data_IF_481967487392
#
_entry.id   IF_481967487392
#
_cell.length_a   1.000
_cell.length_b   1.000
_cell.length_c   1.000
_cell.angle_alpha   90.00
_cell.angle_beta   90.00
_cell.angle_gamma   90.00
#
_symmetry.space_group_name_H-M   'P 1'
#
loop_
_entity.id
_entity.type
_entity.pdbx_description
1 polymer ?
#
# COMPACT_ATOMS: atom_id res chain seq x y z
N UNK A 1 -79.07 12.19 -33.18
CA UNK A 1 -78.78 12.55 -31.80
C UNK A 1 -78.76 12.15 -30.47
N UNK A 2 -79.05 10.70 -30.04
CA UNK A 2 -78.85 10.08 -29.43
C UNK A 2 -77.56 8.67 -29.14
N UNK A 3 -77.02 8.51 -30.51
CA UNK A 3 -75.91 7.50 -30.70
C UNK A 3 -74.63 8.35 -30.37
N UNK A 4 -74.56 9.54 -30.42
CA UNK A 4 -73.09 10.58 -30.63
C UNK A 4 -73.18 10.69 -28.84
N UNK A 5 -74.27 10.87 -28.07
CA UNK A 5 -73.99 11.28 -26.92
C UNK A 5 -72.83 10.10 -25.92
N UNK A 6 -73.30 8.74 -26.45
CA UNK A 6 -72.90 7.80 -25.54
C UNK A 6 -71.40 7.50 -25.75
N UNK A 7 -70.62 8.03 -27.32
CA UNK A 7 -69.42 8.03 -27.55
C UNK A 7 -68.83 8.71 -26.92
N UNK A 8 -69.12 10.18 -26.42
CA UNK A 8 -68.59 10.93 -26.24
C UNK A 8 -68.58 11.36 -24.61
N UNK A 9 -69.44 10.24 -23.74
CA UNK A 9 -69.14 9.74 -22.38
C UNK A 9 -68.48 8.92 -22.38
N UNK A 10 -68.04 7.77 -22.98
CA UNK A 10 -67.26 6.55 -23.62
C UNK A 10 -66.45 7.05 -23.21
N UNK A 11 -65.83 8.49 -24.15
CA UNK A 11 -64.64 9.00 -24.37
C UNK A 11 -63.80 9.65 -23.17
N UNK A 12 -64.54 10.98 -22.30
CA UNK A 12 -64.54 11.59 -21.11
C UNK A 12 -64.00 10.02 -20.23
N UNK A 13 -65.09 9.36 -20.13
CA UNK A 13 -64.68 8.35 -18.93
C UNK A 13 -62.89 7.27 -19.64
N UNK A 14 -62.89 7.28 -20.49
CA UNK A 14 -61.67 6.64 -20.95
C UNK A 14 -60.48 7.61 -20.59
N UNK A 15 -60.54 9.03 -20.87
CA UNK A 15 -59.57 9.76 -20.60
C UNK A 15 -59.31 9.94 -18.71
N UNK A 16 -60.88 9.79 -17.76
CA UNK A 16 -60.31 9.96 -16.25
C UNK A 16 -59.99 8.70 -15.77
N UNK A 17 -60.10 7.82 -16.07
CA UNK A 17 -59.76 6.37 -16.14
C UNK A 17 -57.88 6.31 -16.06
N UNK A 18 -57.39 7.11 -17.38
CA UNK A 18 -55.86 7.01 -17.86
C UNK A 18 -55.34 8.02 -16.85
N UNK A 19 -55.92 9.24 -16.37
CA UNK A 19 -55.15 10.05 -15.33
C UNK A 19 -55.49 9.50 -14.16
N UNK A 20 -56.27 8.60 -13.44
CA UNK A 20 -56.12 7.88 -12.39
C UNK A 20 -54.89 6.63 -12.01
N UNK A 21 -54.61 6.47 -13.14
CA UNK A 21 -53.34 5.26 -12.93
C UNK A 21 -51.76 6.08 -12.83
N UNK A 22 -51.64 7.14 -13.22
CA UNK A 22 -50.39 7.96 -13.46
C UNK A 22 -50.13 8.22 -11.53
N UNK A 23 -49.80 7.05 -11.03
CA UNK A 23 -49.00 6.76 -9.85
C UNK A 23 -47.62 7.59 -9.82
N UNK A 24 -47.73 8.74 -9.19
CA UNK A 24 -46.25 9.19 -9.16
C UNK A 24 -45.28 8.24 -9.05
N UNK A 25 -44.23 7.50 -9.59
CA UNK A 25 -43.39 6.85 -9.00
C UNK A 25 -42.13 8.06 -8.63
N UNK A 26 -42.57 8.06 -7.15
CA UNK A 26 -41.70 8.21 -6.83
C UNK A 26 -40.00 7.74 -7.03
N UNK A 27 -39.29 8.13 -7.84
CA UNK A 27 -38.40 7.49 -8.07
C UNK A 27 -37.53 8.27 -6.59
N UNK A 28 -37.76 7.46 -5.35
CA UNK A 28 -36.87 8.06 -4.49
C UNK A 28 -35.04 7.74 -4.86
N UNK A 29 -34.83 9.07 -5.17
CA UNK A 29 -33.58 9.05 -5.60
C UNK A 29 -32.57 8.63 -4.15
N UNK A 30 -32.33 7.33 -3.74
CA UNK A 30 -31.44 6.34 -3.21
C UNK A 30 -30.57 8.11 -2.81
N UNK A 31 -30.99 8.59 -1.93
CA UNK A 31 -30.11 9.67 -1.15
C UNK A 31 -28.64 8.71 -0.65
N UNK A 32 -27.74 8.92 -0.87
CA UNK A 32 -26.25 8.07 -0.54
C UNK A 32 -26.77 8.18 1.38
N UNK A 33 -27.34 6.77 1.51
CA UNK A 33 -27.33 6.23 2.71
C UNK A 33 -25.85 6.23 3.17
N UNK A 34 -25.43 6.84 3.82
CA UNK A 34 -24.43 7.45 4.50
C UNK A 34 -24.04 6.57 5.77
N UNK A 35 -24.28 5.48 5.40
CA UNK A 35 -24.42 3.98 5.82
C UNK A 35 -23.19 4.03 6.83
N UNK A 36 -23.23 3.62 7.90
CA UNK A 36 -21.91 3.29 8.67
C UNK A 36 -21.61 1.55 8.03
N UNK A 37 -20.58 1.56 7.48
CA UNK A 37 -19.97 0.53 7.35
C UNK A 37 -20.28 -0.69 8.29
N UNK A 38 -20.92 -1.67 7.84
CA UNK A 38 -21.54 -2.85 8.77
C UNK A 38 -20.67 -3.82 8.09
N UNK A 39 -19.45 -4.46 9.39
CA UNK A 39 -18.96 -5.46 9.34
C UNK A 39 -19.14 -6.90 9.78
N UNK A 40 -19.14 -7.89 9.44
CA UNK A 40 -19.96 -9.14 9.95
C UNK A 40 -18.83 -9.59 10.88
N UNK A 41 -17.18 -9.63 10.39
CA UNK A 41 -16.26 -10.28 11.35
C UNK A 41 -16.15 -9.91 11.98
N UNK A 42 -15.32 -10.54 13.07
CA UNK A 42 -15.24 -9.95 14.65
C UNK A 42 -14.44 -8.55 14.73
N UNK A 43 -13.14 -8.73 13.54
CA UNK A 43 -12.40 -7.52 14.29
C UNK A 43 -12.13 -7.18 12.35
N UNK A 44 -12.09 -5.90 12.19
CA UNK A 44 -11.95 -5.12 11.14
C UNK A 44 -10.58 -3.70 11.11
N UNK A 45 -10.31 -3.72 10.38
CA UNK A 45 -9.10 -2.09 10.12
C UNK A 45 -9.11 -1.55 8.65
N UNK A 46 -9.45 -0.36 8.46
CA UNK A 46 -8.78 0.12 7.20
C UNK A 46 -7.91 1.24 7.44
N UNK A 47 -6.80 1.48 6.58
CA UNK A 47 -6.09 2.31 6.54
C UNK A 47 -5.49 3.03 5.39
N UNK A 48 -4.90 4.03 5.35
CA UNK A 48 -4.37 4.81 4.30
C UNK A 48 -2.26 4.36 4.94
N UNK A 49 -1.94 3.76 4.28
CA UNK A 49 -0.61 3.22 4.39
C UNK A 49 0.30 3.89 4.74
N UNK A 50 0.29 5.38 3.80
CA UNK A 50 1.88 6.07 3.23
C UNK A 50 1.60 6.90 4.92
N UNK A 51 0.05 7.33 5.77
CA UNK A 51 0.27 8.09 6.07
C UNK A 51 0.12 7.41 7.69
N UNK A 52 -0.10 6.10 7.59
CA UNK A 52 -0.79 5.27 8.63
C UNK A 52 -2.15 5.56 9.22
N UNK A 53 -2.96 6.66 8.52
CA UNK A 53 -4.03 7.13 9.38
C UNK A 53 -5.13 5.62 8.98
N UNK A 54 -5.83 5.35 10.01
CA UNK A 54 -7.07 4.23 10.67
C UNK A 54 -8.25 5.57 9.77
N UNK A 55 -9.20 4.92 8.78
CA UNK A 55 -10.07 5.34 8.13
C UNK A 55 -11.28 4.57 8.87
N UNK A 56 -10.97 3.53 8.99
CA UNK A 56 -12.07 2.61 9.91
C UNK A 56 -11.93 1.62 10.86
N UNK A 57 -12.10 1.85 12.10
CA UNK A 57 -11.85 0.34 12.89
C UNK A 57 -13.20 -0.31 13.36
N UNK A 58 -13.28 -1.90 13.46
CA UNK A 58 -13.89 -2.74 14.67
C UNK A 58 -13.00 -3.74 15.49
N UNK A 59 -13.53 -3.56 16.76
CA UNK A 59 -12.30 -4.59 17.81
C UNK A 59 -11.01 -4.37 17.15
N UNK A 60 -10.52 -3.33 16.75
CA UNK A 60 -9.24 -3.35 16.17
C UNK A 60 -7.94 -4.06 16.65
N UNK A 61 -8.42 -4.12 18.19
CA UNK A 61 -7.29 -4.44 19.22
C UNK A 61 -7.46 -5.94 19.67
N UNK A 62 -8.73 -6.34 19.34
CA UNK A 62 -8.84 -7.90 20.17
C UNK A 62 -8.21 -8.31 19.61
N UNK A 63 -7.18 -10.10 20.62
CA UNK A 63 -6.65 -10.44 20.39
C UNK A 63 -7.16 -11.56 19.53
N UNK A 64 -6.77 -12.30 18.56
CA UNK A 64 -7.45 -13.59 17.51
C UNK A 64 -6.54 -14.26 16.13
N UNK A 65 -6.53 -15.21 16.56
CA UNK A 65 -5.39 -16.33 15.70
C UNK A 65 -5.33 -15.89 14.58
N UNK A 66 -4.42 -15.28 13.91
CA UNK A 66 -3.81 -14.95 12.80
C UNK A 66 -3.85 -15.85 11.42
N UNK A 67 -3.88 -16.80 11.83
CA UNK A 67 -3.81 -17.95 10.87
C UNK A 67 -2.61 -17.91 9.68
N UNK A 68 -2.50 -18.09 8.71
CA UNK A 68 -1.70 -17.69 7.29
C UNK A 68 -1.49 -16.05 7.22
N UNK A 69 -2.07 -15.41 7.86
CA UNK A 69 -1.88 -13.94 8.01
C UNK A 69 -0.36 -13.77 8.76
N UNK A 70 0.08 -14.71 9.07
CA UNK A 70 1.41 -14.80 10.30
C UNK A 70 2.63 -14.52 8.96
N UNK A 71 2.12 -14.92 7.78
CA UNK A 71 3.04 -15.01 6.69
C UNK A 71 3.85 -13.58 6.36
N UNK A 72 2.86 -12.39 6.48
CA UNK A 72 3.32 -11.20 6.44
C UNK A 72 4.68 -11.02 7.00
N UNK A 73 4.60 -11.26 8.48
CA UNK A 73 5.72 -11.37 9.30
C UNK A 73 7.14 -12.28 8.52
N UNK A 74 6.95 -12.89 8.20
CA UNK A 74 7.87 -14.14 7.11
C UNK A 74 8.71 -13.53 6.54
N UNK A 75 7.32 -12.68 5.38
CA UNK A 75 7.91 -11.90 4.25
C UNK A 75 8.27 -10.54 4.60
N UNK A 76 8.03 -10.02 5.34
CA UNK A 76 8.84 -8.68 6.10
C UNK A 76 10.53 -9.18 6.61
N UNK A 77 10.74 -10.02 7.14
CA UNK A 77 11.93 -10.28 7.64
C UNK A 77 12.61 -10.65 6.35
N UNK A 78 12.34 -11.34 5.46
CA UNK A 78 12.60 -12.23 4.49
C UNK A 78 13.32 -11.04 3.22
N UNK A 79 12.25 -9.88 2.96
CA UNK A 79 12.35 -8.60 2.16
C UNK A 79 13.37 -7.32 3.07
N UNK A 80 13.70 -7.41 4.27
CA UNK A 80 14.63 -6.93 4.98
C UNK A 80 16.03 -7.39 4.67
N UNK A 81 15.69 -8.76 4.69
CA UNK A 81 17.29 -9.07 4.72
C UNK A 81 17.57 -9.50 3.14
N UNK A 82 16.76 -8.94 2.17
CA UNK A 82 17.50 -8.63 0.50
C UNK A 82 17.59 -7.54 0.33
N UNK A 83 16.95 -6.34 1.06
CA UNK A 83 17.28 -5.42 1.08
C UNK A 83 18.41 -4.82 1.64
N UNK A 84 18.92 -5.59 2.69
CA UNK A 84 20.15 -5.34 3.50
C UNK A 84 21.25 -5.74 2.95
N UNK A 85 21.18 -6.71 1.98
CA UNK A 85 22.20 -7.36 1.02
C UNK A 85 22.43 -8.37 2.09
N UNK A 86 21.74 -9.16 3.26
CA UNK A 86 21.86 -9.99 3.92
C UNK A 86 22.06 -11.45 3.27
N UNK A 87 21.16 -11.26 2.30
CA UNK A 87 20.82 -12.47 1.06
C UNK A 87 20.18 -12.21 -0.16
N UNK A 88 20.83 -12.69 -1.22
CA UNK A 88 20.23 -11.84 -2.44
C UNK A 88 19.12 -13.32 -3.24
N UNK A 89 17.72 -12.69 -3.78
CA UNK A 89 17.02 -13.54 -4.39
C UNK A 89 17.75 -14.63 -5.24
N UNK A 90 18.94 -14.71 -5.68
CA UNK A 90 19.08 -16.14 -6.39
C UNK A 90 19.71 -17.30 -5.11
N UNK A 91 19.91 -16.57 -4.47
CA UNK A 91 20.74 -17.74 -3.09
C UNK A 91 19.90 -18.93 -3.24
N UNK A 92 20.56 -20.13 -2.95
CA UNK A 92 20.07 -21.75 -2.41
C UNK A 92 19.30 -21.58 -1.15
N UNK A 93 18.20 -22.07 -1.25
CA UNK A 93 17.54 -22.62 0.22
C UNK A 93 17.58 -24.49 0.03
N UNK A 94 18.26 -25.13 0.65
CA UNK A 94 17.70 -26.13 0.99
C UNK A 94 16.96 -27.00 1.76
N UNK A 95 15.69 -27.30 0.81
CA UNK A 95 14.51 -27.68 1.89
C UNK A 95 14.92 -29.02 2.37
N UNK A 96 14.97 -28.69 4.25
CA UNK A 96 14.67 -29.47 5.08
C UNK A 96 13.55 -30.91 5.50
N UNK A 97 13.77 -31.47 6.26
CA UNK A 97 12.70 -32.68 6.43
C UNK A 97 11.36 -31.84 7.30
N UNK A 98 11.57 -31.04 8.34
CA UNK A 98 11.24 -29.95 8.58
C UNK A 98 10.26 -29.22 7.79
N UNK A 99 10.27 -28.60 7.29
CA UNK A 99 9.98 -27.81 6.11
C UNK A 99 9.28 -28.80 5.41
N UNK A 100 9.70 -29.70 5.04
CA UNK A 100 8.51 -30.60 4.15
C UNK A 100 7.28 -30.92 4.78
N UNK A 101 7.45 -31.25 6.32
CA UNK A 101 6.48 -31.94 7.06
C UNK A 101 5.68 -31.09 7.44
N UNK A 102 5.78 -29.61 7.59
CA UNK A 102 4.87 -28.31 7.85
C UNK A 102 4.00 -28.15 6.05
N UNK A 103 4.34 -28.51 5.37
CA UNK A 103 3.68 -28.66 3.93
C UNK A 103 3.22 -29.81 3.98
N UNK A 104 2.85 -30.81 5.24
CA UNK A 104 1.92 -31.98 5.02
C UNK A 104 0.51 -31.86 5.52
N UNK A 105 -0.46 -32.80 5.44
CA UNK A 105 -1.34 -33.17 6.52
C UNK A 105 -2.05 -32.44 5.98
N UNK A 106 -2.85 -32.15 4.92
CA UNK A 106 -3.55 -31.30 4.49
C UNK A 106 -3.29 -29.44 4.34
N UNK A 107 -2.30 -29.26 4.80
CA UNK A 107 -1.67 -27.86 5.04
C UNK A 107 -1.42 -27.42 3.60
N UNK A 108 -1.68 -25.65 3.82
CA UNK A 108 -1.08 -25.24 2.17
C UNK A 108 0.41 -25.35 2.48
N UNK A 109 0.84 -25.94 1.13
CA UNK A 109 2.05 -25.97 0.29
C UNK A 109 2.19 -25.86 -0.88
N UNK A 110 3.98 -25.59 -1.03
CA UNK A 110 4.44 -25.57 -2.51
C UNK A 110 5.00 -26.57 -3.09
N UNK A 111 4.80 -27.72 -1.93
CA UNK A 111 5.10 -29.64 -2.49
C UNK A 111 6.25 -29.69 -2.35
N UNK A 112 7.11 -28.88 -1.73
CA UNK A 112 8.72 -29.40 -1.47
C UNK A 112 9.02 -30.33 -0.40
N UNK A 113 10.13 -31.39 -1.08
CA UNK A 113 10.35 -32.16 -1.06
C UNK A 113 11.92 -32.51 -0.59
N UNK A 114 12.46 -33.06 0.62
CA UNK A 114 13.24 -33.19 1.39
C UNK A 114 14.55 -33.00 0.65
N UNK A 115 15.81 -32.00 0.95
CA UNK A 115 16.95 -31.81 -0.16
C UNK A 115 16.88 -31.26 -1.28
N UNK A 116 15.55 -30.68 -1.88
CA UNK A 116 15.48 -30.06 -2.94
C UNK A 116 15.98 -28.27 -2.71
N UNK A 117 16.01 -27.69 -3.68
CA UNK A 117 16.96 -26.73 -3.83
C UNK A 117 15.98 -25.85 -4.25
N UNK A 118 15.94 -25.04 -3.65
CA UNK A 118 15.07 -23.28 -4.55
C UNK A 118 15.66 -22.08 -4.46
N UNK A 119 15.46 -21.19 -5.45
CA UNK A 119 15.91 -20.34 -5.00
C UNK A 119 15.29 -19.24 -3.49
N UNK A 120 15.60 -18.09 -3.25
CA UNK A 120 14.98 -17.14 -2.00
C UNK A 120 14.06 -16.48 -2.86
N UNK A 121 13.60 -16.52 -4.17
CA UNK A 121 12.98 -15.96 -4.65
C UNK A 121 11.24 -17.22 -5.09
N UNK A 122 11.92 -18.19 -5.21
CA UNK A 122 11.02 -19.24 -5.63
C UNK A 122 10.49 -19.48 -4.63
N UNK A 123 10.79 -19.33 -3.31
CA UNK A 123 10.55 -19.69 -1.63
C UNK A 123 9.32 -18.30 -1.19
N UNK A 124 9.62 -17.51 -1.66
CA UNK A 124 9.09 -16.18 -1.85
C UNK A 124 7.82 -16.24 -2.11
N UNK A 125 7.90 -16.62 -3.80
CA UNK A 125 6.59 -17.16 -4.35
C UNK A 125 5.66 -17.97 -3.54
N UNK A 126 6.48 -19.07 -3.15
CA UNK A 126 5.63 -19.84 -2.97
C UNK A 126 4.73 -19.85 -1.34
N UNK A 127 5.60 -19.12 -0.54
CA UNK A 127 4.96 -18.43 1.01
C UNK A 127 4.20 -16.89 0.37
N UNK A 128 4.39 -16.14 -0.43
CA UNK A 128 2.86 -15.35 -1.42
C UNK A 128 1.62 -15.42 -1.74
N UNK A 129 2.08 -17.00 -2.95
CA UNK A 129 0.64 -17.19 -3.69
C UNK A 129 -0.03 -18.40 -2.97
N UNK A 130 0.86 -19.32 -2.97
CA UNK A 130 0.13 -20.95 -2.43
C UNK A 130 0.09 -20.79 -0.81
N UNK A 131 0.41 -19.83 -0.15
CA UNK A 131 0.35 -20.11 0.89
C UNK A 131 1.24 -21.01 1.45
N UNK A 132 2.50 -21.43 0.93
CA UNK A 132 2.84 -22.44 1.96
C UNK A 132 3.43 -22.34 3.23
N UNK A 133 3.42 -23.44 3.87
CA UNK A 133 4.32 -23.90 4.92
C UNK A 133 5.35 -24.44 5.07
N UNK A 134 5.89 -25.38 4.25
CA UNK A 134 6.90 -25.46 4.00
C UNK A 134 7.62 -24.92 3.21
N UNK A 135 7.70 -23.82 2.51
CA UNK A 135 8.35 -22.33 2.03
C UNK A 135 8.51 -21.19 3.18
N UNK A 136 7.46 -21.70 4.39
CA UNK A 136 7.81 -20.54 5.44
C UNK A 136 8.65 -21.00 6.14
N UNK A 137 8.84 -22.24 6.91
CA UNK A 137 9.48 -22.98 7.22
C UNK A 137 11.19 -22.76 6.58
N UNK A 138 11.11 -23.43 5.45
CA UNK A 138 12.18 -23.66 4.70
C UNK A 138 12.85 -22.05 4.92
N UNK A 139 12.04 -20.87 4.30
CA UNK A 139 12.72 -19.37 4.03
C UNK A 139 13.00 -19.45 6.12
N UNK A 140 12.53 -19.66 6.99
CA UNK A 140 12.63 -19.15 8.46
C UNK A 140 14.38 -19.98 9.11
N UNK A 141 14.25 -21.05 8.44
CA UNK A 141 15.12 -21.94 8.89
C UNK A 141 16.99 -21.74 8.45
N UNK A 142 16.31 -20.93 6.82
CA UNK A 142 17.46 -20.36 5.89
C UNK A 142 17.72 -18.60 6.54
N UNK A 143 17.20 -18.20 7.44
CA UNK A 143 17.45 -16.85 7.52
C UNK A 143 18.08 -16.36 9.24
N UNK A 144 17.57 -17.51 10.02
CA UNK A 144 17.72 -17.50 11.35
C UNK A 144 18.78 -19.46 11.97
N UNK A 145 18.73 -20.14 10.97
CA UNK A 145 19.31 -21.30 11.35
C UNK A 145 18.12 -22.53 12.09
N UNK A 146 16.81 -21.89 12.71
CA UNK A 146 15.82 -22.88 12.86
C UNK A 146 14.81 -21.94 13.06
N UNK A 147 14.06 -22.55 13.07
CA UNK A 147 12.40 -22.31 13.45
C UNK A 147 12.26 -21.22 14.79
N UNK A 148 12.53 -21.75 15.57
CA UNK A 148 13.11 -20.72 17.14
C UNK A 148 13.09 -20.04 16.96
N UNK A 149 14.48 -19.70 15.95
CA UNK A 149 15.33 -18.67 16.35
C UNK A 149 14.51 -17.42 15.33
N UNK A 150 13.66 -18.36 14.59
CA UNK A 150 12.90 -17.23 13.48
C UNK A 150 11.71 -16.59 14.45
N UNK A 151 11.23 -17.50 14.84
CA UNK A 151 9.95 -16.89 15.95
C UNK A 151 10.26 -16.11 17.27
N UNK A 152 11.63 -15.75 17.42
CA UNK A 152 12.55 -15.00 18.28
C UNK A 152 12.78 -14.04 17.17
N UNK A 153 13.08 -13.77 16.42
CA UNK A 153 13.43 -12.56 15.44
C UNK A 153 11.98 -11.88 15.05
N UNK A 154 10.98 -12.60 14.95
CA UNK A 154 9.49 -12.08 14.55
C UNK A 154 8.97 -11.63 15.65
N UNK A 155 8.72 -11.93 17.18
CA UNK A 155 8.32 -11.45 18.26
C UNK A 155 8.94 -9.81 18.18
N UNK A 156 10.91 -9.96 18.31
CA UNK A 156 11.50 -8.58 18.30
C UNK A 156 11.17 -7.89 17.50
N UNK A 157 11.17 -8.50 16.19
CA UNK A 157 10.57 -7.13 14.86
C UNK A 157 9.03 -6.45 15.44
N UNK A 158 8.47 -7.93 15.93
CA UNK A 158 6.77 -6.91 16.37
C UNK A 158 6.90 -6.60 17.28
N UNK A 159 7.47 -6.22 18.43
CA UNK A 159 7.80 -4.95 19.25
C UNK A 159 8.51 -4.06 18.86
N UNK A 160 9.72 -3.92 17.68
CA UNK A 160 10.08 -2.85 17.15
C UNK A 160 9.19 -2.27 16.42
N UNK A 161 8.10 -2.69 16.29
CA UNK A 161 6.92 -2.08 14.94
C UNK A 161 5.86 -1.54 16.12
N UNK A 162 5.80 -1.60 17.67
CA UNK A 162 4.91 -1.36 18.04
C UNK A 162 3.76 -2.20 18.39
N UNK A 163 3.52 -3.47 17.77
CA UNK A 163 2.41 -4.55 17.58
C UNK A 163 2.33 -5.21 19.51
N UNK A 164 1.68 -4.24 19.95
CA UNK A 164 1.86 -4.68 21.60
C UNK A 164 0.69 -6.15 21.98
N UNK A 165 -0.15 -6.61 21.12
CA UNK A 165 -0.93 -7.41 21.24
C UNK A 165 -0.60 -8.85 20.43
N UNK A 166 0.51 -8.86 19.98
CA UNK A 166 1.14 -9.77 19.01
C UNK A 166 1.96 -10.35 19.80
N UNK A 167 1.74 -12.21 19.31
CA UNK A 167 2.48 -13.26 19.68
C UNK A 167 2.44 -14.26 18.99
N UNK A 168 4.24 -14.40 18.06
CA UNK A 168 4.16 -15.82 17.20
C UNK A 168 5.04 -16.42 18.04
N UNK A 169 4.21 -18.02 16.90
CA UNK A 169 4.21 -19.20 17.70
C UNK A 169 5.05 -20.08 16.87
N UNK A 170 4.84 -19.42 15.38
CA UNK A 170 5.51 -20.50 14.62
C UNK A 170 5.64 -19.30 13.08
N UNK A 171 6.40 -19.42 12.41
CA UNK A 171 6.59 -18.82 11.12
C UNK A 171 5.50 -18.57 10.10
N UNK A 172 4.37 -20.01 10.37
CA UNK A 172 3.61 -19.84 9.44
C UNK A 172 2.01 -19.87 9.75
N UNK A 173 1.31 -19.69 10.75
CA UNK A 173 0.52 -19.32 11.08
C UNK A 173 -0.77 -20.56 11.89
N UNK A 174 0.24 -21.76 11.70
CA UNK A 174 -0.82 -22.98 12.03
C UNK A 174 -1.03 -22.71 13.79
N UNK A 175 -2.07 -23.74 13.59
CA UNK A 175 -2.67 -23.50 15.43
C UNK A 175 -1.85 -23.77 16.41
N UNK A 176 -1.64 -22.60 17.40
CA UNK A 176 -0.53 -23.08 18.81
C UNK A 176 -1.13 -22.39 19.85
N UNK A 177 -1.08 -22.92 20.95
CA UNK A 177 -1.64 -21.80 22.11
C UNK A 177 -0.84 -20.44 22.37
N UNK A 178 -1.75 -19.45 22.51
CA UNK A 178 -1.09 -18.43 22.26
C UNK A 178 -0.26 -17.34 21.27
N UNK A 179 -0.98 -18.10 20.03
CA UNK A 179 -0.24 -17.83 18.52
C UNK A 179 -1.51 -16.37 18.50
N UNK A 180 -1.31 -15.40 18.60
CA UNK A 180 -2.35 -14.43 18.40
C UNK A 180 -1.66 -12.80 17.87
N UNK A 181 -2.74 -11.82 17.38
CA UNK A 181 -2.28 -11.23 16.68
C UNK A 181 -3.79 -10.06 16.64
N UNK A 182 -3.48 -8.73 16.28
CA UNK A 182 -4.74 -7.82 16.27
C UNK A 182 -5.06 -7.06 14.77
N UNK A 183 -6.07 -6.93 14.45
CA UNK A 183 -6.25 -6.69 12.91
C UNK A 183 -5.22 -5.04 12.76
N UNK A 184 -5.05 -4.59 14.27
CA UNK A 184 -4.32 -3.00 13.87
C UNK A 184 -3.05 -3.50 13.85
N UNK A 185 -2.66 -4.84 14.88
CA UNK A 185 -0.94 -5.04 14.77
C UNK A 185 -0.84 -5.93 13.59
N UNK A 186 -1.90 -6.40 12.65
CA UNK A 186 -1.56 -6.69 10.83
C UNK A 186 -1.15 -6.25 10.74
N UNK A 187 -2.07 -4.54 10.61
CA UNK A 187 -1.98 -3.31 9.43
C UNK A 187 -0.55 -2.95 9.56
N UNK A 188 0.13 -2.88 11.34
CA UNK A 188 1.50 -2.16 11.13
C UNK A 188 2.47 -3.07 10.27
N UNK A 189 2.33 -4.38 10.59
CA UNK A 189 3.13 -4.90 9.67
C UNK A 189 3.17 -5.05 8.53
N UNK A 190 1.66 -4.80 8.03
CA UNK A 190 1.53 -5.05 6.65
C UNK A 190 1.70 -3.64 5.91
N UNK A 191 2.15 -2.72 7.09
CA UNK A 191 2.41 -0.95 6.32
C UNK A 191 3.95 -0.72 6.30
N UNK A 192 4.91 -1.70 7.27
CA UNK A 192 6.28 -2.09 7.00
C UNK A 192 6.77 -2.87 5.93
N UNK A 193 5.82 -4.19 5.72
CA UNK A 193 6.28 -5.01 4.74
C UNK A 193 5.80 -3.86 3.05
N UNK A 194 4.88 -3.07 2.60
CA UNK A 194 4.97 -2.25 1.55
C UNK A 194 5.97 -1.04 1.32
N UNK A 195 6.72 -1.12 2.21
CA UNK A 195 8.03 -0.14 2.23
C UNK A 195 8.88 -1.00 1.25
N UNK A 196 8.62 -2.48 0.98
CA UNK A 196 9.34 -2.97 0.18
C UNK A 196 8.77 -4.07 -0.87
N UNK A 197 8.71 -2.73 -1.90
CA UNK A 197 7.59 -2.51 -2.57
C UNK A 197 7.65 -4.12 -4.40
N UNK A 198 8.65 -4.74 -3.99
CA UNK A 198 9.20 -5.50 -4.66
C UNK A 198 8.18 -7.13 -4.27
N UNK A 199 7.64 -7.16 -2.94
CA UNK A 199 6.52 -8.01 -2.35
C UNK A 199 5.45 -8.04 -3.44
N UNK A 200 5.70 -7.02 -3.58
CA UNK A 200 3.79 -6.68 -4.40
C UNK A 200 4.05 -7.65 -5.87
N UNK A 201 5.15 -7.88 -6.31
CA UNK A 201 5.15 -8.82 -7.27
C UNK A 201 4.88 -10.17 -7.26
N UNK A 202 4.83 -10.24 -6.15
CA UNK A 202 4.39 -11.98 -5.60
C UNK A 202 3.19 -12.12 -5.12
N UNK A 203 2.82 -11.45 -4.22
CA UNK A 203 1.40 -11.19 -3.51
C UNK A 203 0.29 -10.97 -4.38
N UNK A 204 0.89 -9.96 -5.26
CA UNK A 204 0.03 -9.68 -6.56
C UNK A 204 -0.39 -10.55 -7.74
N UNK A 205 0.60 -11.35 -7.72
CA UNK A 205 0.32 -12.71 -8.87
C UNK A 205 -0.60 -13.41 -8.88
N UNK A 206 -1.59 -13.86 -9.40
CA UNK A 206 -2.68 -14.60 -9.48
C UNK A 206 -2.51 -16.56 -9.84
N UNK A 207 -1.34 -16.60 -10.83
CA UNK A 207 -0.86 -17.71 -10.68
C UNK A 207 0.55 -17.75 -11.29
N UNK A 208 0.84 -18.42 -10.54
CA UNK A 208 2.32 -19.37 -11.70
C UNK A 208 2.82 -20.79 -11.40
N UNK A 209 3.58 -20.91 -12.52
CA UNK A 209 4.10 -22.62 -12.02
C UNK A 209 5.70 -22.18 -12.30
N UNK A 210 6.09 -23.15 -11.36
CA UNK A 210 7.91 -23.08 -10.93
C UNK A 210 7.73 -24.63 -11.82
N UNK A 211 8.49 -24.78 -12.58
CA UNK A 211 9.16 -26.32 -13.34
C UNK A 211 10.56 -26.58 -13.49
N UNK A 212 11.46 -25.41 -13.10
CA UNK A 212 13.00 -25.64 -12.81
C UNK A 212 13.71 -26.63 -12.06
N UNK A 213 14.13 -27.86 -12.65
CA UNK A 213 14.43 -28.57 -11.34
C UNK A 213 13.79 -29.47 -10.95
N UNK A 214 12.94 -29.92 -11.37
CA UNK A 214 11.38 -30.70 -11.08
C UNK A 214 11.29 -31.36 -12.20
N UNK A 215 10.74 -32.95 -11.68
CA UNK A 215 10.55 -33.92 -12.90
C UNK A 215 8.86 -33.16 -13.27
N UNK A 216 7.78 -32.63 -12.02
CA UNK A 216 6.55 -31.99 -12.67
C UNK A 216 6.62 -30.49 -12.23
N UNK A 217 6.11 -30.00 -13.13
CA UNK A 217 6.39 -28.31 -12.36
C UNK A 217 4.62 -28.15 -11.27
N UNK A 218 5.10 -27.58 -10.82
CA UNK A 218 4.06 -26.73 -9.62
C UNK A 218 3.46 -25.90 -10.02
N UNK A 219 2.14 -25.79 -10.06
CA UNK A 219 1.27 -24.60 -10.42
C UNK A 219 0.90 -23.79 -8.86
N UNK A 220 1.33 -22.59 -8.56
CA UNK A 220 0.69 -22.23 -7.80
C UNK A 220 -0.20 -21.62 -8.09
N UNK A 221 -1.36 -20.96 -7.02
CA UNK A 221 -2.91 -20.64 -7.02
C UNK A 221 -2.65 -19.74 -5.83
N UNK A 222 -2.96 -18.16 -6.11
CA UNK A 222 -2.98 -17.16 -5.08
C UNK A 222 -4.73 -17.28 -4.18
N UNK A 223 -4.28 -17.75 -2.69
CA UNK A 223 -5.74 -17.51 -2.20
C UNK A 223 -6.23 -16.49 -1.88
N UNK A 224 -5.82 -15.11 -2.10
CA UNK A 224 -6.23 -14.13 -2.51
C UNK A 224 -6.95 -13.88 -3.37
N UNK A 225 -8.16 -14.61 -3.93
CA UNK A 225 -8.78 -13.79 -4.86
C UNK A 225 -8.99 -12.50 -5.54
N UNK A 226 -9.12 -11.33 -4.17
CA UNK A 226 -8.93 -9.96 -4.76
C UNK A 226 -8.08 -9.84 -5.44
N UNK A 227 -6.83 -10.20 -5.75
CA UNK A 227 -5.77 -9.93 -6.67
C UNK A 227 -6.71 -10.09 -8.58
N UNK A 228 -6.96 -11.24 -8.71
CA UNK A 228 -7.90 -11.15 -9.84
C UNK A 228 -9.02 -10.14 -10.07
N UNK A 229 -9.94 -10.15 -9.09
CA UNK A 229 -11.12 -9.54 -9.24
C UNK A 229 -11.52 -8.32 -8.50
N UNK A 230 -10.64 -7.52 -7.57
CA UNK A 230 -10.80 -6.53 -7.42
C UNK A 230 -9.78 -5.43 -7.92
N UNK A 231 -10.22 -4.70 -8.50
CA UNK A 231 -8.94 -3.59 -9.24
C UNK A 231 -8.30 -3.02 -8.44
N UNK A 232 -7.08 -3.37 -8.85
CA UNK A 232 -6.36 -2.40 -8.03
C UNK A 232 -5.59 -3.39 -6.69
N UNK A 233 -5.81 -4.70 -6.51
CA UNK A 233 -5.36 -5.56 -5.54
C UNK A 233 -4.44 -5.84 -6.30
N UNK A 234 -3.56 -5.56 -5.36
CA UNK A 234 -2.00 -6.27 -5.07
C UNK A 234 -1.55 -7.12 -4.36
N UNK A 235 -2.06 -7.48 -3.25
CA UNK A 235 -1.97 -7.73 -1.79
C UNK A 235 -2.53 -7.61 -0.81
N UNK A 236 -2.28 -8.47 0.26
CA UNK A 236 -1.06 -9.12 0.95
C UNK A 236 -1.56 -10.67 0.91
N UNK A 237 -2.07 -10.84 2.00
CA UNK A 237 -2.31 -12.43 2.39
C UNK A 237 -3.47 -12.56 3.27
N UNK A 238 -4.40 -14.26 2.58
CA UNK A 238 -5.16 -14.70 3.54
C UNK A 238 -5.01 -15.60 4.54
N UNK A 239 -5.85 -15.89 5.68
CA UNK A 239 -5.40 -17.02 6.65
C UNK A 239 -7.15 -17.57 6.66
N UNK A 240 -6.78 -18.51 7.29
CA UNK A 240 -7.64 -19.84 7.55
C UNK A 240 -6.85 -20.69 8.44
N UNK A 241 -8.64 -20.64 9.66
CA UNK A 241 -8.44 -22.41 10.44
C UNK A 241 -9.29 -22.23 10.98
N UNK A 242 -9.98 -23.60 11.68
CA UNK A 242 -11.53 -23.36 12.12
C UNK A 242 -11.22 -22.47 13.07
N UNK A 243 -10.56 -21.97 14.13
CA UNK A 243 -10.43 -21.37 14.88
C UNK A 243 -10.38 -19.89 14.85
N UNK A 244 -9.12 -19.35 13.59
CA UNK A 244 -9.17 -17.57 13.33
C UNK A 244 -10.12 -18.14 12.11
N UNK A 245 -11.20 -18.80 12.04
CA UNK A 245 -11.89 -18.01 10.54
C UNK A 245 -11.05 -17.84 9.23
N UNK A 246 -11.90 -17.10 8.67
CA UNK A 246 -11.51 -16.13 7.41
C UNK A 246 -10.88 -14.92 7.44
N UNK A 247 -9.43 -14.81 7.59
CA UNK A 247 -8.89 -13.58 7.80
C UNK A 247 -7.86 -13.40 6.21
N UNK A 248 -7.93 -11.91 6.38
CA UNK A 248 -7.01 -11.27 5.47
C UNK A 248 -6.42 -10.21 5.51
N UNK A 249 -5.01 -9.68 5.06
CA UNK A 249 -5.00 -8.45 4.83
C UNK A 249 -5.14 -7.97 3.34
N UNK A 250 -5.48 -7.03 2.92
CA UNK A 250 -5.27 -6.85 1.70
C UNK A 250 -5.30 -5.65 1.03
N UNK A 251 -4.45 -5.06 -0.04
CA UNK A 251 -4.16 -4.00 -0.01
C UNK A 251 -4.34 -3.59 -1.77
N UNK A 252 -4.96 -2.56 -2.07
CA UNK A 252 -4.94 -2.21 -3.40
C UNK A 252 -4.55 -0.58 -3.84
N UNK A 253 -4.11 -0.10 -5.02
CA UNK A 253 -3.92 0.80 -5.34
C UNK A 253 -4.69 1.23 -6.50
N UNK A 254 -5.56 2.43 -6.84
CA UNK A 254 -5.82 3.49 -7.67
C UNK A 254 -5.50 4.53 -7.57
N UNK A 255 -5.21 5.04 -8.55
CA UNK A 255 -4.76 6.66 -9.07
C UNK A 255 -4.18 6.97 -8.21
N UNK A 256 -3.07 6.63 -8.06
CA UNK A 256 -1.91 7.17 -7.49
C UNK A 256 -2.48 6.68 -5.44
N UNK A 257 -3.50 6.48 -5.10
CA UNK A 257 -4.45 6.41 -3.31
C UNK A 257 -4.04 4.94 -3.12
N UNK A 258 -3.21 4.55 -1.96
CA UNK A 258 -2.83 3.18 -1.71
C UNK A 258 -4.02 2.72 -0.47
N UNK A 259 -4.67 1.72 -0.16
CA UNK A 259 -5.14 1.71 0.94
C UNK A 259 -4.98 -0.19 1.55
N UNK A 260 -5.47 -0.51 2.47
CA UNK A 260 -4.98 -1.35 3.09
C UNK A 260 -5.85 -1.56 4.29
N UNK A 261 -6.95 -2.69 3.52
CA UNK A 261 -7.80 -3.18 4.81
C UNK A 261 -7.55 -4.76 5.37
N UNK A 262 -8.08 -4.72 6.98
CA UNK A 262 -7.41 -6.13 7.80
C UNK A 262 -9.00 -6.70 7.74
N UNK A 263 -9.16 -7.69 7.62
CA UNK A 263 -10.43 -8.29 8.23
C UNK A 263 -10.16 -9.41 8.80
N UNK A 264 -10.40 -9.85 9.81
CA UNK A 264 -10.07 -11.32 11.18
C UNK A 264 -11.42 -11.45 11.59
N UNK A 265 -11.84 -13.07 11.48
CA UNK A 265 -12.67 -13.96 12.29
C UNK A 265 -14.10 -13.96 11.23
N UNK A 266 -14.08 -13.46 9.48
CA UNK A 266 -15.16 -13.52 8.78
C UNK A 266 -15.57 -15.01 8.83
N UNK A 267 -17.16 -15.32 8.59
CA UNK A 267 -17.83 -16.41 9.41
C UNK A 267 -17.71 -17.21 7.72
N UNK A 268 -16.81 -16.57 6.44
CA UNK A 268 -16.91 -17.55 5.51
C UNK A 268 -16.34 -16.13 4.24
N UNK A 269 -15.37 -17.21 3.60
CA UNK A 269 -14.42 -16.59 2.54
C UNK A 269 -15.16 -15.55 1.58
N UNK A 270 -16.91 -15.51 1.19
CA UNK A 270 -17.59 -14.71 0.56
C UNK A 270 -17.32 -13.38 1.36
N UNK A 271 -17.63 -13.52 3.02
CA UNK A 271 -17.88 -12.19 3.68
C UNK A 271 -16.90 -11.99 3.81
N UNK A 272 -15.74 -12.14 4.37
CA UNK A 272 -14.31 -12.06 4.16
C UNK A 272 -13.43 -11.33 2.96
N UNK A 273 -13.80 -11.48 1.60
CA UNK A 273 -13.50 -10.62 0.53
C UNK A 273 -14.84 -9.74 0.18
N UNK A 274 -16.01 -9.69 0.91
CA UNK A 274 -16.99 -8.61 0.34
C UNK A 274 -16.70 -7.84 1.17
N UNK A 275 -16.02 -7.95 2.55
CA UNK A 275 -15.92 -6.73 3.79
C UNK A 275 -14.85 -6.09 2.72
N UNK A 276 -13.73 -6.44 2.53
CA UNK A 276 -12.41 -5.92 2.37
C UNK A 276 -12.81 -5.68 1.21
N UNK A 277 -13.40 -5.53 0.26
CA UNK A 277 -13.52 -4.87 -1.00
C UNK A 277 -14.28 -3.80 -0.75
N UNK A 278 -15.46 -3.97 0.64
CA UNK A 278 -16.38 -2.78 0.88
C UNK A 278 -15.11 -1.37 1.98
N UNK A 279 -14.52 -2.15 2.36
CA UNK A 279 -13.69 -0.92 3.35
C UNK A 279 -13.00 -0.79 2.15
N UNK A 280 -11.88 -1.31 1.14
CA UNK A 280 -11.25 -0.55 0.63
C UNK A 280 -11.85 0.88 -0.36
N UNK A 281 -12.78 -0.19 -0.89
CA UNK A 281 -13.96 0.98 -1.56
C UNK A 281 -13.83 2.43 -1.12
N UNK A 282 -14.51 1.96 0.10
CA UNK A 282 -14.87 3.31 1.03
C UNK A 282 -13.36 4.23 1.66
N UNK A 283 -12.02 3.30 1.47
CA UNK A 283 -11.09 4.53 1.06
C UNK A 283 -10.81 4.94 0.33
N UNK A 284 -10.96 4.27 -1.22
CA UNK A 284 -10.92 4.89 -2.28
C UNK A 284 -11.50 6.50 -2.41
N UNK A 285 -12.74 6.75 -1.47
CA UNK A 285 -14.27 7.11 -1.76
C UNK A 285 -13.64 8.52 -0.81
N UNK A 286 -12.55 8.07 0.37
CA UNK A 286 -11.97 9.61 1.57
C UNK A 286 -10.74 9.98 0.75
N UNK A 287 -10.12 9.43 -0.08
CA UNK A 287 -8.83 10.26 -0.54
C UNK A 287 -8.68 10.30 -1.54
N UNK A 288 -7.61 11.13 -2.74
CA UNK A 288 -7.34 11.91 -3.33
C UNK A 288 -6.11 12.17 -3.16
N UNK A 289 -5.39 11.48 -4.33
CA UNK A 289 -3.84 12.14 -5.07
C UNK A 289 -3.94 13.23 -5.65
N UNK A 290 -2.99 13.86 -4.74
CA UNK A 290 -2.65 15.72 -5.85
C UNK A 290 -1.37 15.57 -6.40
N UNK A 291 -1.08 15.77 -7.50
CA UNK A 291 -0.45 16.19 -8.04
C UNK A 291 0.66 17.51 -7.50
N UNK A 292 1.34 17.74 -7.13
CA UNK A 292 2.09 18.77 -5.78
C UNK A 292 3.20 19.79 -6.82
N UNK A 293 4.19 18.93 -7.63
CA UNK A 293 5.20 19.13 -8.04
C UNK A 293 5.62 18.30 -9.20
N UNK A 294 5.58 18.55 -10.10
CA UNK A 294 5.84 18.40 -11.65
C UNK A 294 7.01 18.48 -11.60
N UNK A 295 7.63 17.18 -12.41
CA UNK A 295 8.79 17.39 -12.69
C UNK A 295 9.91 18.20 -13.46
N UNK A 296 11.05 19.08 -13.24
CA UNK A 296 11.20 20.28 -14.08
C UNK A 296 10.95 21.61 -14.04
N UNK A 297 9.26 21.66 -13.07
CA UNK A 297 8.84 22.57 -13.13
C UNK A 297 9.94 23.38 -12.08
N UNK A 298 9.92 24.57 -12.36
CA UNK A 298 10.60 25.65 -11.14
C UNK A 298 10.28 25.73 -9.73
N UNK A 299 10.56 25.44 -9.01
CA UNK A 299 10.65 25.58 -7.36
C UNK A 299 10.69 26.25 -6.76
N UNK A 300 12.33 26.93 -6.59
CA UNK A 300 12.89 27.91 -6.06
C UNK A 300 13.58 29.00 -7.20
N UNK A 301 13.44 30.03 -6.97
CA UNK A 301 14.51 30.93 -7.79
C UNK A 301 16.05 31.54 -6.86
N UNK A 302 17.17 30.72 -6.80
CA UNK A 302 18.23 30.75 -5.69
C UNK A 302 19.08 31.89 -5.72
N UNK A 303 18.94 33.42 -5.39
CA UNK A 303 20.19 34.07 -5.67
C UNK A 303 21.65 33.98 -5.12
N UNK A 304 22.45 33.70 -5.37
CA UNK A 304 24.13 33.61 -5.40
C UNK A 304 24.64 34.60 -4.76
N UNK A 305 24.68 35.54 -3.90
CA UNK A 305 25.01 37.00 -3.41
C UNK A 305 24.12 38.14 -3.40
N UNK A 306 24.53 39.08 -3.43
CA UNK A 306 23.96 40.58 -3.37
C UNK A 306 23.84 40.60 -5.08
N UNK A 307 24.32 40.17 -5.80
CA UNK A 307 23.85 40.50 -7.24
C UNK A 307 22.52 40.07 -7.93
N UNK A 308 21.27 40.55 -8.31
CA UNK A 308 20.27 40.34 -9.13
C UNK A 308 19.96 39.55 -9.96
N UNK A 309 21.41 39.54 -10.87
CA UNK A 309 21.44 38.97 -11.80
C UNK A 309 22.26 37.70 -11.43
N UNK A 310 22.76 37.39 -10.53
CA UNK A 310 23.35 35.94 -10.18
C UNK A 310 22.40 35.24 -9.21
N UNK A 311 21.50 34.27 -9.96
CA UNK A 311 20.40 33.22 -10.17
C UNK A 311 20.27 31.89 -10.74
N UNK A 312 20.07 30.94 -10.16
CA UNK A 312 19.86 30.14 -11.15
C UNK A 312 18.40 29.83 -10.32
N UNK A 313 17.71 28.87 -11.39
CA UNK A 313 16.06 28.28 -10.93
C UNK A 313 16.58 26.82 -10.59
N UNK A 314 15.94 26.44 -8.93
CA UNK A 314 15.76 25.69 -8.94
C UNK A 314 14.74 24.64 -9.30
N UNK A 315 15.08 23.35 -9.95
CA UNK A 315 13.90 22.56 -10.54
C UNK A 315 13.59 21.26 -9.57
N UNK A 316 12.40 20.68 -10.08
CA UNK A 316 12.17 19.42 -9.50
C UNK A 316 12.34 18.37 -10.20
N UNK A 317 13.54 17.25 -9.75
CA UNK A 317 14.21 16.16 -10.66
C UNK A 317 13.11 15.16 -10.87
N UNK A 318 11.98 15.03 -9.99
CA UNK A 318 10.83 14.01 -10.29
C UNK A 318 9.34 14.80 -9.68
N UNK A 319 8.40 14.29 -10.38
CA UNK A 319 7.29 14.51 -10.13
C UNK A 319 6.80 14.02 -8.64
N UNK A 320 6.33 14.82 -7.74
CA UNK A 320 6.19 14.41 -6.24
C UNK A 320 4.43 14.39 -6.33
N UNK A 321 3.50 13.47 -6.46
CA UNK A 321 2.19 13.28 -5.46
C UNK A 321 2.18 13.46 -4.38
N UNK A 322 1.20 13.47 -3.45
CA UNK A 322 0.95 13.31 -2.29
C UNK A 322 -0.54 12.90 -2.18
N UNK A 323 -1.03 11.75 -1.39
CA UNK A 323 -2.66 11.04 -0.77
C UNK A 323 -2.51 12.14 0.37
N UNK A 324 -4.04 12.85 0.51
CA UNK A 324 -4.85 14.17 0.51
C UNK A 324 -6.33 13.66 1.20
N UNK A 325 -7.17 14.09 2.37
CA UNK A 325 -8.35 13.61 2.46
C UNK A 325 -9.14 14.05 1.27
N UNK A 326 -9.99 14.05 0.65
CA UNK A 326 -10.93 14.90 -0.15
C UNK A 326 -11.58 15.40 0.67
N UNK A 327 -11.89 17.13 0.05
CA UNK A 327 -12.12 17.94 0.78
C UNK A 327 -12.15 18.52 2.03
N UNK A 328 -10.40 17.92 2.49
CA UNK A 328 -9.99 18.75 3.27
C UNK A 328 -8.78 20.06 3.07
N UNK A 329 -9.52 20.56 4.15
CA UNK A 329 -8.87 22.52 4.06
C UNK A 329 -7.51 22.67 4.37
N UNK A 330 -6.84 21.25 4.87
CA UNK A 330 -5.45 21.75 5.47
C UNK A 330 -4.89 22.41 4.16
N UNK A 331 -4.23 23.48 4.90
CA UNK A 331 -2.63 24.04 4.16
C UNK A 331 -1.73 23.43 3.33
N UNK A 332 -1.18 22.86 2.10
CA UNK A 332 -0.59 22.10 1.55
C UNK A 332 0.72 23.41 1.34
N UNK A 333 1.70 23.25 1.86
CA UNK A 333 2.91 24.31 1.93
C UNK A 333 4.14 23.59 1.24
N UNK A 334 5.21 23.81 0.54
CA UNK A 334 5.97 23.79 -0.34
C UNK A 334 7.48 24.27 0.85
N UNK A 335 8.75 23.50 0.64
CA UNK A 335 9.56 24.36 1.51
C UNK A 335 10.68 24.01 0.90
N UNK A 336 11.38 24.25 0.09
CA UNK A 336 13.07 24.20 -0.92
C UNK A 336 13.75 24.70 0.04
N UNK A 337 14.52 23.62 0.37
CA UNK A 337 15.64 23.56 0.77
C UNK A 337 16.76 23.74 -0.06
N UNK A 338 18.09 24.80 -0.12
CA UNK A 338 18.87 24.94 -1.47
C UNK A 338 19.91 24.90 -0.46
N UNK A 339 21.32 23.67 -0.63
CA UNK A 339 22.23 23.84 0.20
C UNK A 339 23.14 24.79 -0.76
N UNK A 340 23.66 26.28 0.11
CA UNK A 340 24.57 26.84 -0.88
C UNK A 340 26.15 26.91 -0.44
N UNK A 341 27.00 26.07 -0.12
CA UNK A 341 28.23 25.44 0.53
C UNK A 341 29.04 25.35 -0.66
N UNK A 342 29.28 25.55 -1.69
CA UNK A 342 29.89 25.24 -3.06
C UNK A 342 29.68 27.09 -3.79
N UNK A 343 31.05 27.20 -4.36
CA UNK A 343 31.43 28.32 -5.55
C UNK A 343 30.94 28.15 -6.80
N UNK A 344 30.66 27.37 -7.27
CA UNK A 344 30.35 26.56 -8.49
C UNK A 344 29.16 25.44 -8.88
N UNK A 345 28.20 25.93 -9.49
CA UNK A 345 26.90 25.06 -9.28
C UNK A 345 26.95 24.35 -11.10
N UNK A 346 27.17 23.05 -11.38
CA UNK A 346 26.79 22.79 -12.79
C UNK A 346 25.17 22.63 -12.89
N UNK A 347 24.80 22.55 -14.44
CA UNK A 347 23.43 22.77 -14.89
C UNK A 347 23.16 20.92 -14.75
N UNK A 348 22.22 20.68 -13.85
CA UNK A 348 21.74 18.83 -13.51
C UNK A 348 21.84 18.99 -12.32
N UNK A 349 23.16 19.12 -11.68
CA UNK A 349 23.74 19.22 -10.10
C UNK A 349 22.43 19.43 -9.20
N UNK A 350 22.58 18.28 -8.47
CA UNK A 350 21.55 18.40 -6.96
C UNK A 350 21.51 19.46 -5.90
N UNK A 351 21.15 20.68 -5.73
CA UNK A 351 21.18 21.61 -5.10
C UNK A 351 20.90 21.40 -3.78
N UNK A 352 19.55 20.54 -3.65
CA UNK A 352 18.69 20.24 -2.50
C UNK A 352 17.69 19.59 -2.86
N UNK A 353 16.25 20.29 -1.58
CA UNK A 353 15.24 19.52 -2.09
C UNK A 353 14.02 20.33 -1.48
N UNK A 354 13.30 19.87 -2.01
CA UNK A 354 12.04 20.76 -1.57
C UNK A 354 10.48 19.49 -0.79
N UNK A 355 10.44 20.17 0.32
CA UNK A 355 9.50 19.48 1.40
C UNK A 355 7.98 19.55 1.27
N UNK A 356 7.09 19.32 1.09
CA UNK A 356 5.91 19.27 1.09
C UNK A 356 5.38 18.52 2.39
N UNK A 357 4.43 19.50 3.08
CA UNK A 357 3.72 19.48 3.93
C UNK A 357 2.14 19.71 3.92
N UNK A 358 1.24 18.90 4.41
CA UNK A 358 0.11 19.17 5.31
C UNK A 358 -0.24 19.79 6.32
N UNK A 359 -0.97 20.91 6.47
CA UNK A 359 -0.76 21.60 7.93
C UNK A 359 0.65 21.41 8.47
N UNK A 360 0.83 20.46 9.75
CA UNK A 360 2.42 20.64 9.99
C UNK A 360 2.89 19.20 9.66
N UNK A 361 2.54 18.56 8.95
CA UNK A 361 3.22 16.79 8.68
C UNK A 361 3.59 17.15 6.96
N UNK A 362 4.93 16.37 7.30
CA UNK A 362 5.67 16.34 6.11
C UNK A 362 5.12 15.11 5.75
N UNK A 363 4.53 15.07 4.25
CA UNK A 363 4.05 14.19 3.22
C UNK A 363 4.94 13.92 2.48
N UNK A 364 6.11 14.68 1.86
CA UNK A 364 6.73 14.23 0.63
C UNK A 364 7.92 15.35 0.36
N UNK A 365 8.77 14.61 -0.37
CA UNK A 365 10.04 15.71 -0.57
C UNK A 365 10.78 15.03 -1.64
N UNK A 366 11.20 15.98 -2.64
CA UNK A 366 11.92 16.03 -4.21
C UNK A 366 13.00 16.84 -4.16
N UNK A 367 13.85 15.53 -5.16
CA UNK A 367 15.46 16.54 -4.94
C UNK A 367 15.27 17.94 -6.40
N UNK A 368 16.36 19.18 -5.76
CA UNK A 368 16.06 19.84 -6.95
C UNK A 368 17.31 19.98 -7.61
N UNK A 369 17.57 20.57 -8.46
CA UNK A 369 18.43 20.41 -9.33
C UNK A 369 19.02 21.74 -9.97
N UNK A 370 20.35 22.33 -10.39
CA UNK A 370 20.00 23.95 -10.96
C UNK A 370 20.13 23.99 -12.39
N UNK A 371 18.79 24.66 -12.55
CA UNK A 371 18.75 24.71 -14.14
C UNK A 371 19.79 24.99 -15.23
N UNK A 372 21.01 25.82 -14.60
CA UNK A 372 21.82 26.33 -15.36
C UNK A 372 23.52 26.23 -14.93
N UNK A 373 24.76 26.61 -15.50
CA UNK A 373 26.24 26.69 -14.97
C UNK A 373 25.87 28.14 -13.94
N UNK A 374 26.77 27.88 -13.16
CA UNK A 374 26.59 29.47 -11.92
C UNK A 374 27.73 29.32 -11.16
N UNK A 375 28.53 30.24 -11.13
CA UNK A 375 29.44 30.75 -10.15
C UNK A 375 28.83 31.78 -9.10
N UNK A 376 29.00 31.66 -8.02
CA UNK A 376 28.69 32.44 -6.85
C UNK A 376 29.95 33.67 -6.83
N UNK A 377 29.47 35.12 -6.64
CA UNK A 377 30.51 36.03 -6.82
C UNK A 377 31.03 36.00 -6.16
N UNK A 378 32.58 36.41 -6.40
CA UNK A 378 33.48 36.75 -4.87
C UNK A 378 33.27 38.36 -4.88
N UNK A 379 34.13 38.52 -4.00
CA UNK A 379 34.30 40.05 -3.51
C UNK A 379 34.33 41.24 -4.88
N UNK A 380 35.46 40.82 -5.22
CA UNK A 380 36.09 41.09 -6.57
C UNK A 380 34.52 41.23 -7.77
N UNK A 381 34.29 40.75 -7.82
CA UNK A 381 33.19 40.81 -8.90
C UNK A 381 32.09 41.24 -8.56
N UNK A 382 31.88 41.89 -7.35
CA UNK A 382 30.87 42.58 -6.59
C UNK A 382 31.19 43.92 -7.10
N UNK A 383 32.42 43.89 -6.35
CA UNK A 383 32.80 45.44 -6.53
C UNK A 383 33.29 46.22 -7.58
N UNK A 384 33.52 45.38 -8.91
CA UNK A 384 33.25 45.72 -10.16
C UNK A 384 32.24 46.02 -10.93
N UNK A 385 31.51 45.02 -10.39
CA UNK A 385 29.54 45.63 -10.72
C UNK A 385 29.02 46.79 -10.02
N UNK A 386 29.67 46.98 -8.88
CA UNK A 386 29.02 47.83 -8.19
C UNK A 386 29.51 49.40 -8.87
N UNK A 387 31.33 49.26 -9.20
CA UNK A 387 31.90 50.32 -10.24
C UNK A 387 30.68 50.77 -11.33
N UNK A 388 30.85 49.27 -12.18
CA UNK A 388 30.48 49.95 -13.67
C UNK A 388 28.47 50.48 -13.20
N UNK A 389 27.58 49.87 -12.49
CA UNK A 389 26.67 50.44 -12.24
C UNK A 389 26.80 51.75 -11.85
N UNK A 390 27.56 52.66 -11.20
CA UNK A 390 27.37 54.45 -11.03
C UNK A 390 28.22 54.63 -12.05
N UNK A 391 28.71 54.11 -12.74
CA UNK A 391 29.09 54.91 -14.24
C UNK A 391 27.89 54.96 -15.28
N UNK A 392 27.38 53.73 -15.25
CA UNK A 392 26.05 53.34 -16.15
C UNK A 392 24.95 54.05 -15.57
N UNK A 393 24.62 54.89 -14.70
CA UNK A 393 23.61 55.46 -13.77
C UNK A 393 23.88 57.22 -14.11
N UNK A 394 25.68 57.57 -14.20
CA UNK A 394 25.92 58.97 -14.02
C UNK A 394 25.72 59.47 -15.97
N UNK A 395 25.41 59.13 -16.36
CA UNK A 395 25.24 59.15 -17.79
C UNK A 395 23.77 59.11 -18.24
#
# INVERSE_FOLDING_TARGET
MKKNKKIFIFTILLIFIFQCTAVPVRVRAEGEDKGEIQVEASSALLMEPNSGKIIYEKNANEKLPPASVTKIMTMLLAMEAVDSGKIKLTDKITVSENAKKNGQGGNSSMLLDTGEIRTVEEILKGIAIASGNDAATAMAEYLEGSEEAFVKAMNDRAKKLGMKNTNFKNCSGLPEEGHVTTAYDIALMSQELLKHPQVLKYTGTYMETISEGRKSPIGLVNHNKLVRFFKGCDGLKTGYTSEAKYCISATAVRDGVRVLAVIMGAPNYKIRNKEASNLMNYGFSKFENKKIIKKDSEVEQVKLGKREDKFFIAKALEDLDIVVERGSKEKITKKPIVNLDKKYYNKGEVVGHCEVYVGDKLVGKVKLYSDRDIKKSGILDNMLHNFRNIFDNAV
#
